data_IF_910493144998
#
_entry.id   IF_910493144998
#
_cell.length_a   1.000
_cell.length_b   1.000
_cell.length_c   1.000
_cell.angle_alpha   90.00
_cell.angle_beta   90.00
_cell.angle_gamma   90.00
#
_symmetry.space_group_name_H-M   'P 1'
#
loop_
_entity.id
_entity.type
_entity.pdbx_description
1 polymer ?
#
# COMPACT_ATOMS: atom_id res chain seq x y z
N UNK A 1 22.99 1.56 6.51
CA UNK A 1 23.04 3.27 6.53
C UNK A 1 22.34 3.53 7.44
N UNK A 2 22.94 4.74 7.90
CA UNK A 2 22.33 5.11 9.10
C UNK A 2 21.47 6.30 8.74
N UNK A 3 20.04 6.86 9.57
CA UNK A 3 19.48 8.06 9.48
C UNK A 3 20.29 9.04 8.77
N UNK A 4 20.96 9.62 9.10
CA UNK A 4 21.86 10.46 9.04
C UNK A 4 22.69 10.28 7.54
N UNK A 5 23.27 9.48 7.41
CA UNK A 5 23.26 8.97 6.18
C UNK A 5 22.74 8.86 4.77
N UNK A 6 21.08 8.15 5.03
CA UNK A 6 20.23 8.48 4.51
C UNK A 6 19.56 9.86 3.62
N UNK A 7 19.69 10.74 5.09
CA UNK A 7 19.31 11.56 4.79
C UNK A 7 20.29 12.85 3.97
N UNK A 8 21.74 12.71 4.32
CA UNK A 8 22.93 13.47 3.91
C UNK A 8 23.21 12.75 2.23
N UNK A 9 22.86 11.55 2.15
CA UNK A 9 22.48 11.21 0.24
C UNK A 9 21.38 11.81 -0.09
N UNK A 10 19.92 12.03 0.30
CA UNK A 10 19.39 12.70 -0.32
C UNK A 10 19.30 14.11 -0.86
N UNK A 11 19.96 15.13 0.65
CA UNK A 11 20.37 16.17 0.51
C UNK A 11 20.69 16.71 -1.10
N UNK A 12 22.18 15.46 -1.38
CA UNK A 12 22.97 15.59 -2.35
C UNK A 12 22.06 15.31 -3.55
N UNK A 13 21.37 14.47 -3.31
CA UNK A 13 20.18 13.87 -4.37
C UNK A 13 19.02 15.19 -5.00
N UNK A 14 18.78 15.58 -4.03
CA UNK A 14 18.31 16.86 -4.16
C UNK A 14 18.57 18.00 -4.51
N UNK A 15 20.14 18.47 -4.67
CA UNK A 15 20.62 19.48 -5.00
C UNK A 15 21.02 19.04 -6.76
N UNK A 16 21.30 17.81 -6.63
CA UNK A 16 21.79 17.53 -8.23
C UNK A 16 20.77 17.58 -9.16
N UNK A 17 19.32 16.47 -9.06
CA UNK A 17 18.15 17.03 -9.48
C UNK A 17 17.56 18.34 -9.75
N UNK A 18 17.63 19.43 -8.51
CA UNK A 18 17.52 20.69 -8.92
C UNK A 18 18.05 21.38 -9.36
N UNK A 19 19.84 20.82 -9.57
CA UNK A 19 20.27 21.56 -10.75
C UNK A 19 20.45 21.22 -12.10
N UNK A 20 19.86 19.96 -12.39
CA UNK A 20 19.45 19.58 -13.95
C UNK A 20 18.18 20.00 -13.84
N UNK A 21 17.64 20.47 -13.34
CA UNK A 21 15.64 20.57 -13.63
C UNK A 21 15.26 21.64 -14.87
N UNK A 22 16.48 22.62 -14.86
CA UNK A 22 16.23 23.41 -16.22
C UNK A 22 16.41 23.04 -17.66
N UNK A 23 17.40 21.55 -17.41
CA UNK A 23 17.52 20.57 -18.92
C UNK A 23 16.42 19.83 -19.10
N UNK A 24 15.62 19.50 -17.71
CA UNK A 24 14.27 18.80 -17.99
C UNK A 24 13.75 18.87 -19.66
N UNK A 25 13.02 19.42 -20.26
CA UNK A 25 12.42 19.72 -21.20
C UNK A 25 13.82 19.24 -22.39
N UNK A 26 14.97 18.41 -22.27
CA UNK A 26 15.52 17.99 -23.19
C UNK A 26 14.75 16.24 -22.89
N UNK A 27 14.12 15.80 -22.26
CA UNK A 27 13.79 14.14 -21.81
C UNK A 27 12.81 13.89 -22.60
N UNK A 28 13.01 12.91 -23.67
CA UNK A 28 12.21 12.12 -24.50
C UNK A 28 11.57 10.90 -24.20
N UNK A 29 10.48 11.13 -24.28
CA UNK A 29 9.88 9.86 -23.60
C UNK A 29 9.44 9.14 -25.53
N UNK A 30 9.19 7.87 -25.38
CA UNK A 30 8.17 7.45 -26.17
C UNK A 30 6.84 7.28 -25.71
N UNK A 31 6.68 6.67 -24.78
CA UNK A 31 5.24 6.75 -23.99
C UNK A 31 4.49 8.09 -24.12
N UNK A 32 3.19 7.59 -23.80
CA UNK A 32 2.26 9.37 -23.98
C UNK A 32 1.68 9.41 -22.69
N UNK A 33 1.41 10.45 -22.19
CA UNK A 33 1.33 10.92 -20.55
C UNK A 33 -0.14 9.74 -20.27
N UNK A 34 -1.48 9.47 -21.28
CA UNK A 34 -2.29 9.10 -21.22
C UNK A 34 -1.90 7.17 -21.14
N UNK A 35 -1.08 6.73 -21.53
CA UNK A 35 -1.19 5.30 -21.40
C UNK A 35 -0.17 4.80 -20.68
N UNK A 36 0.88 5.86 -19.99
CA UNK A 36 1.60 5.74 -18.47
C UNK A 36 0.15 5.80 -17.05
N UNK A 37 -0.39 6.52 -17.40
CA UNK A 37 -1.58 7.23 -16.61
C UNK A 37 -2.45 5.74 -16.34
N UNK A 38 -3.19 5.65 -17.64
CA UNK A 38 -3.77 4.26 -17.65
C UNK A 38 -3.17 2.88 -17.08
N UNK A 39 -1.53 2.62 -17.55
CA UNK A 39 -1.17 1.77 -16.74
C UNK A 39 -0.63 1.70 -15.32
N UNK A 40 -0.65 2.88 -14.89
CA UNK A 40 -0.57 3.57 -13.36
C UNK A 40 -1.58 2.73 -12.30
N UNK A 41 -3.01 3.65 -13.03
CA UNK A 41 -4.32 3.68 -12.20
C UNK A 41 -4.84 1.73 -12.67
N UNK A 42 -4.20 0.97 -13.40
CA UNK A 42 -5.00 -0.01 -13.17
C UNK A 42 -4.09 -1.20 -12.36
N UNK A 43 -2.92 -0.44 -11.84
CA UNK A 43 -2.35 -1.53 -10.33
C UNK A 43 -2.92 -1.52 -9.38
N UNK A 44 -4.29 -1.23 -9.29
CA UNK A 44 -4.84 -1.29 -7.63
C UNK A 44 -5.00 -2.35 -7.17
N UNK A 45 -4.53 -2.37 -5.68
CA UNK A 45 -4.08 -3.25 -5.05
C UNK A 45 -5.64 -4.29 -4.85
N UNK A 46 -5.33 -5.72 -4.90
CA UNK A 46 -6.67 -6.11 -4.41
C UNK A 46 -7.82 -5.88 -3.29
N UNK A 47 -7.08 -5.65 -1.88
CA UNK A 47 -7.79 -5.07 -1.01
C UNK A 47 -8.46 -3.19 -0.60
N UNK A 48 -8.40 -3.37 -1.88
CA UNK A 48 -9.13 -1.90 -2.48
C UNK A 48 -10.02 -1.68 -3.73
N UNK A 49 -10.23 -2.68 -4.07
CA UNK A 49 -10.94 -3.43 -4.84
C UNK A 49 -12.85 -3.61 -4.22
N UNK A 50 -13.75 -3.36 -4.62
CA UNK A 50 -14.90 -3.91 -3.96
C UNK A 50 -15.04 -5.95 -3.53
N UNK A 51 -15.32 -6.13 -2.49
CA UNK A 51 -15.65 -7.50 -1.47
C UNK A 51 -15.94 -7.94 -2.67
N UNK A 52 -15.43 -9.15 -3.31
CA UNK A 52 -15.94 -9.76 -4.13
C UNK A 52 -16.83 -11.24 -3.91
N UNK A 53 -16.92 -11.38 -2.88
CA UNK A 53 -17.27 -12.40 -1.53
C UNK A 53 -17.41 -11.66 -0.15
N UNK A 54 -18.31 -11.88 0.68
CA UNK A 54 -18.14 -11.82 2.38
C UNK A 54 -16.68 -12.59 2.44
N UNK A 55 -15.56 -11.52 2.27
CA UNK A 55 -14.04 -12.00 2.67
C UNK A 55 -14.48 -11.99 4.30
N UNK A 56 -14.48 -13.52 4.65
CA UNK A 56 -14.27 -14.52 5.80
C UNK A 56 -12.72 -13.50 6.24
N UNK A 57 -12.84 -12.78 7.13
CA UNK A 57 -11.97 -11.40 7.67
C UNK A 57 -10.69 -12.43 7.91
N UNK A 58 -9.92 -12.45 6.80
CA UNK A 58 -8.69 -12.20 7.23
C UNK A 58 -7.76 -12.25 8.93
N UNK A 59 -7.35 -12.82 8.93
CA UNK A 59 -6.68 -13.21 10.44
C UNK A 59 -7.88 -13.05 11.60
N UNK A 60 -8.49 -14.18 11.60
CA UNK A 60 -9.21 -14.55 13.06
C UNK A 60 -8.82 -13.32 14.21
N UNK A 61 -9.68 -12.64 14.06
CA UNK A 61 -9.61 -11.76 15.26
C UNK A 61 -10.02 -12.88 16.59
N UNK A 62 -8.98 -13.85 16.71
CA UNK A 62 -9.56 -14.78 17.32
C UNK A 62 -8.94 -14.61 18.98
N UNK A 63 -8.38 -13.79 19.41
CA UNK A 63 -8.30 -12.67 20.44
C UNK A 63 -8.94 -10.86 21.04
N UNK A 64 -10.35 -11.14 20.58
CA UNK A 64 -11.25 -10.56 21.20
C UNK A 64 -10.91 -11.18 22.94
N UNK A 65 -9.95 -10.25 23.89
CA UNK A 65 -10.03 -10.90 24.74
C UNK A 65 -10.38 -10.11 25.75
N UNK A 66 -11.73 -10.37 26.14
CA UNK A 66 -12.77 -10.08 27.06
C UNK A 66 -12.43 -9.58 28.67
N UNK A 67 -12.42 -8.46 28.95
CA UNK A 67 -11.89 -8.26 30.61
C UNK A 67 -12.95 -9.22 31.27
N UNK A 68 -11.86 -10.08 32.07
CA UNK A 68 -12.74 -10.20 33.68
C UNK A 68 -13.09 -8.96 34.29
N UNK A 69 -13.92 -8.51 34.44
CA UNK A 69 -13.80 -7.05 35.27
C UNK A 69 -15.26 -7.37 35.98
N UNK A 70 -14.61 -6.91 37.28
CA UNK A 70 -15.95 -6.30 38.27
C UNK A 70 -17.25 -5.69 37.71
N UNK A 71 -18.31 -6.74 37.72
CA UNK A 71 -19.66 -6.01 37.63
C UNK A 71 -20.19 -4.66 37.93
N UNK A 72 -20.66 -4.03 37.22
CA UNK A 72 -22.00 -3.31 36.89
C UNK A 72 -23.29 -3.67 37.66
N UNK A 73 -23.41 -2.94 38.84
CA UNK A 73 -24.61 -3.09 39.80
C UNK A 73 -25.55 -3.77 39.41
N UNK A 74 -26.07 -3.27 38.11
CA UNK A 74 -27.56 -3.11 37.79
C UNK A 74 -27.17 -3.47 35.77
N UNK A 75 -27.55 -4.41 35.39
CA UNK A 75 -27.51 -4.92 34.06
C UNK A 75 -29.01 -4.72 33.79
N UNK A 76 -29.34 -4.17 32.75
CA UNK A 76 -30.64 -4.21 32.17
C UNK A 76 -31.06 -5.88 31.69
N UNK A 77 -32.64 -5.71 31.46
CA UNK A 77 -33.13 -6.98 31.34
C UNK A 77 -32.34 -7.40 30.04
N UNK A 78 -32.26 -6.65 29.00
CA UNK A 78 -31.71 -6.73 27.61
C UNK A 78 -30.26 -7.64 27.73
N UNK A 79 -29.42 -6.84 28.53
CA UNK A 79 -28.22 -7.43 28.65
C UNK A 79 -28.05 -8.51 29.15
N UNK A 80 -29.11 -8.56 30.35
CA UNK A 80 -28.70 -10.26 31.09
C UNK A 80 -29.35 -11.76 30.08
N UNK A 81 -30.22 -10.86 28.93
CA UNK A 81 -30.46 -12.17 28.07
C UNK A 81 -29.33 -12.31 27.01
N UNK A 82 -28.48 -11.71 26.81
CA UNK A 82 -27.11 -11.36 26.39
C UNK A 82 -26.51 -12.37 26.51
N UNK A 83 -25.86 -11.96 27.81
CA UNK A 83 -25.09 -12.78 28.92
C UNK A 83 -25.45 -13.98 29.10
N UNK A 84 -26.51 -14.26 28.84
CA UNK A 84 -27.36 -15.87 28.99
C UNK A 84 -26.90 -16.41 28.12
N UNK A 85 -27.16 -16.07 26.70
CA UNK A 85 -27.03 -16.22 25.72
C UNK A 85 -25.72 -16.91 25.05
N UNK A 86 -24.71 -15.75 25.25
CA UNK A 86 -23.47 -15.45 25.17
C UNK A 86 -22.26 -17.11 26.09
N UNK A 87 -22.81 -17.71 27.16
CA UNK A 87 -22.62 -18.37 27.91
C UNK A 87 -23.01 -19.92 27.54
N UNK A 88 -24.09 -20.36 26.77
CA UNK A 88 -24.43 -21.32 26.45
C UNK A 88 -23.16 -22.13 24.87
N UNK A 89 -23.62 -23.51 25.49
CA UNK A 89 -22.61 -24.17 24.59
C UNK A 89 -23.97 -24.74 23.19
N UNK A 90 -24.74 -24.82 23.53
CA UNK A 90 -25.59 -25.00 22.14
C UNK A 90 -25.19 -23.90 20.80
N UNK A 91 -24.23 -23.01 21.47
CA UNK A 91 -23.87 -22.16 20.16
C UNK A 91 -25.52 -21.38 19.27
N UNK A 92 -26.49 -21.26 19.73
CA UNK A 92 -27.58 -20.52 18.83
C UNK A 92 -27.30 -18.77 18.39
N UNK A 93 -26.72 -19.26 17.36
CA UNK A 93 -26.29 -17.81 16.94
C UNK A 93 -27.46 -16.48 16.25
N UNK A 94 -28.32 -17.45 15.96
CA UNK A 94 -29.50 -16.54 15.65
C UNK A 94 -30.13 -15.86 16.89
N UNK A 95 -30.43 -16.68 17.95
CA UNK A 95 -31.08 -16.39 19.00
C UNK A 95 -29.94 -15.03 19.64
N UNK A 96 -29.01 -15.83 19.80
CA UNK A 96 -27.78 -14.27 19.86
C UNK A 96 -27.83 -12.82 19.20
N UNK A 97 -27.75 -13.44 17.85
CA UNK A 97 -28.13 -12.02 17.33
C UNK A 97 -29.27 -11.31 17.66
N UNK A 98 -30.21 -11.85 17.50
CA UNK A 98 -31.43 -10.75 18.48
C UNK A 98 -31.61 -10.56 19.50
N UNK A 99 -30.98 -11.03 20.33
CA UNK A 99 -30.49 -10.84 21.71
C UNK A 99 -29.81 -9.32 21.94
N UNK A 100 -28.50 -9.34 20.97
CA UNK A 100 -27.62 -8.61 20.79
C UNK A 100 -28.18 -6.79 20.05
N UNK A 101 -28.85 -7.05 19.49
CA UNK A 101 -30.16 -6.01 18.24
C UNK A 101 -31.41 -5.57 19.37
N UNK A 102 -31.68 -6.37 20.22
CA UNK A 102 -32.78 -6.07 21.57
C UNK A 102 -31.68 -4.53 22.63
N UNK A 103 -30.40 -5.54 22.84
CA UNK A 103 -30.28 -4.37 23.64
C UNK A 103 -29.41 -3.25 22.84
N UNK A 104 -28.88 -3.33 21.80
CA UNK A 104 -28.76 -1.91 21.14
C UNK A 104 -29.80 -0.80 20.75
N UNK A 105 -31.10 -1.48 21.20
CA UNK A 105 -32.23 -0.20 20.77
C UNK A 105 -32.44 -0.20 22.48
N UNK A 106 -32.35 -0.75 23.31
CA UNK A 106 -32.43 -0.51 25.12
C UNK A 106 -30.95 0.47 25.36
N UNK A 107 -29.98 0.63 24.93
CA UNK A 107 -28.95 1.70 25.08
C UNK A 107 -29.66 2.77 24.71
N UNK A 108 -28.98 4.14 25.57
CA UNK A 108 -29.39 5.36 25.44
C UNK A 108 -28.29 6.05 24.12
N UNK A 109 -27.23 5.35 23.93
CA UNK A 109 -25.68 5.59 23.12
C UNK A 109 -25.61 4.52 22.56
N UNK A 110 -24.71 4.76 21.50
CA UNK A 110 -23.81 3.65 20.59
C UNK A 110 -22.38 3.31 21.33
N UNK A 111 -22.31 4.52 22.35
CA UNK A 111 -21.35 3.93 23.31
C UNK A 111 -21.41 3.65 24.64
N UNK A 112 -22.61 3.14 25.15
CA UNK A 112 -23.25 2.47 26.10
C UNK A 112 -23.29 1.14 25.93
N UNK A 113 -23.85 0.86 24.65
CA UNK A 113 -23.87 -0.19 23.45
C UNK A 113 -22.97 -0.88 23.39
N UNK A 114 -21.52 -0.35 22.88
CA UNK A 114 -20.47 -0.65 22.86
C UNK A 114 -19.61 -1.46 23.93
N UNK A 115 -19.83 -0.12 24.86
CA UNK A 115 -19.08 -1.13 26.22
C UNK A 115 -19.72 -2.51 27.01
N UNK A 116 -21.01 -2.34 26.71
CA UNK A 116 -21.59 -3.15 27.60
C UNK A 116 -21.82 -4.79 26.76
N UNK A 117 -21.87 -4.35 25.44
CA UNK A 117 -21.42 -5.82 24.52
C UNK A 117 -19.88 -5.97 24.88
N UNK A 118 -18.96 -5.56 25.33
CA UNK A 118 -17.44 -5.71 25.05
C UNK A 118 -16.82 -6.25 26.45
N UNK A 119 -17.76 -6.71 26.98
CA UNK A 119 -17.64 -7.66 27.89
C UNK A 119 -18.00 -9.74 27.30
N UNK A 120 -18.73 -9.63 26.34
CA UNK A 120 -19.04 -10.62 25.99
C UNK A 120 -18.38 -11.22 24.44
N UNK A 121 -17.49 -12.27 24.94
CA UNK A 121 -16.44 -12.14 23.89
C UNK A 121 -17.71 -13.25 22.42
N UNK A 122 -18.20 -13.91 22.60
CA UNK A 122 -19.13 -14.23 21.38
C UNK A 122 -19.86 -13.56 20.54
N UNK A 123 -20.59 -12.56 21.61
CA UNK A 123 -21.46 -11.36 20.66
C UNK A 123 -20.35 -10.24 20.47
N UNK A 124 -19.44 -10.28 20.81
CA UNK A 124 -18.14 -9.03 19.93
C UNK A 124 -18.06 -10.14 19.12
N UNK A 125 -17.66 -11.01 18.84
CA UNK A 125 -17.14 -11.78 17.75
C UNK A 125 -18.68 -11.92 16.88
N UNK A 126 -19.65 -12.30 16.89
CA UNK A 126 -20.83 -11.83 15.79
C UNK A 126 -20.78 -10.57 15.84
N UNK A 127 -21.01 -9.47 16.33
CA UNK A 127 -21.36 -8.28 16.02
C UNK A 127 -20.31 -7.94 15.08
N UNK A 128 -19.44 -7.66 15.39
CA UNK A 128 -18.13 -7.23 15.06
C UNK A 128 -18.19 -7.72 13.36
N UNK A 129 -18.33 -8.94 12.77
CA UNK A 129 -18.69 -9.81 11.87
C UNK A 129 -19.51 -9.34 11.00
N UNK A 130 -21.08 -9.08 11.64
CA UNK A 130 -21.81 -8.51 11.10
C UNK A 130 -21.65 -6.85 10.25
N UNK A 131 -20.76 -6.06 11.62
CA UNK A 131 -20.57 -4.74 10.50
C UNK A 131 -19.72 -4.37 9.75
N UNK A 132 -18.67 -5.37 9.71
CA UNK A 132 -17.91 -5.52 9.07
C UNK A 132 -17.98 -6.21 7.82
N UNK A 133 -19.23 -7.26 7.39
CA UNK A 133 -19.99 -7.49 6.14
C UNK A 133 -21.13 -6.98 5.74
N UNK A 134 -21.56 -6.09 6.00
CA UNK A 134 -22.62 -5.05 5.87
C UNK A 134 -21.77 -3.52 5.78
N UNK A 135 -20.77 -3.64 5.96
CA UNK A 135 -20.09 -2.67 5.97
C UNK A 135 -20.75 -0.87 6.74
N UNK A 136 -21.34 -1.27 7.92
CA UNK A 136 -22.29 -0.53 8.65
C UNK A 136 -21.76 -0.63 9.89
N UNK A 137 -21.60 1.24 10.51
CA UNK A 137 -20.90 1.61 12.02
C UNK A 137 -19.14 0.96 11.98
N UNK A 138 -18.49 1.39 11.14
CA UNK A 138 -17.36 0.87 11.30
C UNK A 138 -16.63 1.22 12.21
N UNK A 139 -16.63 2.45 12.57
CA UNK A 139 -15.94 2.94 13.53
C UNK A 139 -16.74 2.58 15.25
N UNK A 140 -17.51 1.62 15.04
CA UNK A 140 -18.03 0.91 16.50
C UNK A 140 -16.92 -0.20 16.70
N UNK A 141 -16.57 -0.87 15.75
CA UNK A 141 -16.11 -2.07 16.05
C UNK A 141 -14.58 -1.54 16.53
N UNK A 142 -13.96 -1.24 16.66
CA UNK A 142 -12.60 -0.39 17.67
C UNK A 142 -13.18 -0.60 19.30
N UNK A 143 -14.43 0.36 19.11
CA UNK A 143 -15.14 0.49 20.44
C UNK A 143 -15.47 -0.81 21.31
N UNK A 144 -15.82 -2.25 20.12
CA UNK A 144 -16.01 -3.41 21.11
C UNK A 144 -14.67 -4.35 21.55
N UNK A 145 -13.82 -3.53 21.25
CA UNK A 145 -12.04 -4.78 21.53
C UNK A 145 -11.61 -3.92 22.23
N UNK A 146 -10.85 -4.63 23.81
CA UNK A 146 -10.50 -4.37 24.57
C UNK A 146 -9.05 -4.53 24.22
N UNK A 147 -8.38 -5.34 23.20
CA UNK A 147 -6.92 -5.26 23.08
C UNK A 147 -6.73 -5.19 21.26
N UNK A 148 -6.00 -4.73 20.84
CA UNK A 148 -5.34 -4.46 19.57
C UNK A 148 -6.87 -3.17 18.64
N UNK A 149 -7.43 -2.90 19.52
CA UNK A 149 -8.66 -1.69 18.84
C UNK A 149 -7.89 -0.44 17.86
N UNK A 150 -6.72 -0.21 18.21
CA UNK A 150 -6.32 0.52 17.36
C UNK A 150 -5.73 -0.21 15.79
N UNK A 151 -5.33 -1.42 16.09
CA UNK A 151 -5.05 -2.16 14.82
C UNK A 151 -6.34 -2.46 13.74
N UNK A 152 -7.64 -2.55 14.46
CA UNK A 152 -8.76 -2.92 13.80
C UNK A 152 -9.18 -1.57 13.91
N UNK A 153 -9.26 -0.30 13.97
CA UNK A 153 -9.44 1.17 13.85
C UNK A 153 -8.95 1.18 12.39
N UNK A 154 -7.65 0.97 12.18
CA UNK A 154 -6.58 1.29 10.75
C UNK A 154 -6.96 0.23 9.89
N UNK A 155 -7.30 -1.29 10.05
CA UNK A 155 -7.90 -2.05 9.43
C UNK A 155 -9.27 -1.40 8.65
N UNK A 156 -10.13 -0.68 9.39
CA UNK A 156 -11.75 -0.61 9.11
C UNK A 156 -11.23 0.70 8.37
N UNK A 157 -10.51 1.49 8.54
CA UNK A 157 -10.20 2.86 8.18
C UNK A 157 -10.50 2.65 5.93
N UNK A 158 -9.65 1.76 5.54
CA UNK A 158 -9.58 1.64 4.38
C UNK A 158 -11.11 0.94 3.49
N UNK A 159 -12.49 1.12 4.62
CA UNK A 159 -13.39 0.24 3.95
C UNK A 159 -14.44 1.96 3.99
N UNK A 160 -13.80 2.90 4.49
CA UNK A 160 -14.61 3.84 4.28
C UNK A 160 -14.33 4.62 3.12
N UNK A 161 -15.79 5.13 2.60
CA UNK A 161 -16.08 5.73 1.06
C UNK A 161 -14.76 6.76 0.79
N UNK A 162 -14.75 8.13 2.22
CA UNK A 162 -14.23 9.44 1.89
C UNK A 162 -13.13 9.38 2.86
N UNK A 163 -12.16 10.06 1.76
CA UNK A 163 -10.80 10.15 2.80
C UNK A 163 -10.84 10.67 4.20
N UNK A 164 -11.47 12.00 4.22
CA UNK A 164 -11.54 12.19 5.55
C UNK A 164 -12.03 11.06 6.62
N UNK A 165 -13.13 10.29 6.15
CA UNK A 165 -13.24 9.40 7.57
C UNK A 165 -12.17 8.56 7.46
N UNK A 166 -11.42 7.93 6.38
CA UNK A 166 -10.00 7.29 6.64
C UNK A 166 -9.04 7.42 7.69
N UNK A 167 -8.85 9.11 7.29
CA UNK A 167 -8.17 9.77 8.21
C UNK A 167 -8.22 10.01 9.68
N UNK A 168 -9.73 10.03 10.18
CA UNK A 168 -10.54 10.45 11.04
C UNK A 168 -10.65 9.28 11.73
N UNK A 169 -10.57 7.73 10.63
CA UNK A 169 -10.90 6.07 11.80
C UNK A 169 -9.09 5.99 11.83
N UNK A 170 -7.60 6.83 11.34
CA UNK A 170 -6.41 6.48 11.54
C UNK A 170 -5.80 7.58 12.54
N UNK A 171 -6.51 8.45 12.50
CA UNK A 171 -6.02 9.40 14.18
C UNK A 171 -6.95 8.44 15.38
N UNK A 172 -8.05 7.89 15.43
CA UNK A 172 -8.35 6.92 15.94
C UNK A 172 -7.21 6.03 16.29
N UNK A 173 -7.07 5.25 15.23
CA UNK A 173 -6.49 4.22 15.52
C UNK A 173 -4.92 4.67 16.12
N UNK A 174 -4.26 5.77 15.90
CA UNK A 174 -3.15 5.93 16.67
C UNK A 174 -3.21 6.74 18.04
N UNK A 175 -4.66 6.72 18.20
CA UNK A 175 -4.82 7.93 19.69
C UNK A 175 -5.13 6.25 20.86
N UNK A 176 -5.34 5.80 20.24
CA UNK A 176 -5.55 3.98 20.28
C UNK A 176 -4.06 3.25 20.52
N UNK A 177 -2.83 3.64 20.01
CA UNK A 177 -2.04 2.52 19.83
C UNK A 177 -1.09 3.96 20.38
N UNK A 178 -0.95 4.97 21.06
CA UNK A 178 0.08 5.83 21.85
C UNK A 178 0.94 5.43 22.70
N UNK A 179 0.62 4.46 23.27
CA UNK A 179 1.08 3.25 24.22
C UNK A 179 2.99 2.65 23.42
N UNK A 180 2.32 2.53 21.87
CA UNK A 180 3.37 1.41 21.30
C UNK A 180 4.02 2.53 20.19
N UNK A 181 5.50 3.36 20.40
CA UNK A 181 6.10 3.97 19.93
C UNK A 181 6.19 3.60 18.18
N UNK A 182 5.99 2.51 17.74
CA UNK A 182 5.82 1.93 16.60
C UNK A 182 4.61 2.14 15.84
N UNK A 183 3.70 1.68 16.29
CA UNK A 183 2.22 1.80 15.74
C UNK A 183 1.91 3.34 15.95
N UNK A 184 2.24 4.18 16.35
CA UNK A 184 1.88 5.65 17.17
C UNK A 184 2.69 5.96 15.29
N UNK A 185 3.71 5.87 15.10
CA UNK A 185 4.70 6.36 14.15
C UNK A 185 4.23 6.08 13.05
N UNK A 186 4.18 4.53 12.72
CA UNK A 186 3.71 4.33 11.36
C UNK A 186 2.41 4.55 10.87
N UNK A 187 1.45 4.93 11.59
CA UNK A 187 0.18 5.61 11.60
C UNK A 187 0.30 7.09 11.53
N UNK A 188 0.95 8.02 12.05
CA UNK A 188 1.24 9.10 11.73
C UNK A 188 2.16 9.46 10.52
N UNK A 189 2.79 8.76 9.89
CA UNK A 189 3.52 8.38 8.35
C UNK A 189 2.35 7.84 7.54
N UNK A 190 1.73 7.19 7.83
CA UNK A 190 0.75 6.76 6.77
C UNK A 190 -0.10 8.14 6.22
N UNK A 191 -0.93 8.49 7.64
CA UNK A 191 -1.78 9.66 7.16
C UNK A 191 -0.89 10.52 6.25
N UNK A 192 0.16 11.21 6.71
CA UNK A 192 1.14 11.98 5.98
C UNK A 192 1.15 11.71 4.58
N UNK A 193 1.33 10.33 4.27
CA UNK A 193 1.44 9.73 2.71
C UNK A 193 0.43 9.81 2.11
N UNK A 194 -1.02 9.38 2.89
CA UNK A 194 -2.27 9.32 2.04
C UNK A 194 -2.81 10.93 1.76
N UNK A 195 -2.37 11.95 2.42
CA UNK A 195 -2.53 13.40 2.19
C UNK A 195 -1.51 14.10 1.35
N UNK A 196 -0.62 13.51 0.84
CA UNK A 196 -0.07 14.34 -0.58
C UNK A 196 -0.47 13.00 -1.29
N UNK A 197 -0.46 12.02 -1.59
CA UNK A 197 -1.02 11.02 -2.61
C UNK A 197 -2.17 11.74 -3.28
N UNK A 198 -3.21 12.02 -2.00
CA UNK A 198 -4.59 12.80 -2.69
C UNK A 198 -4.32 14.27 -2.95
N UNK A 199 -3.37 14.95 -2.85
CA UNK A 199 -2.78 16.83 -3.15
C UNK A 199 -2.68 16.27 -4.57
N UNK A 200 -1.64 15.17 -5.19
CA UNK A 200 -1.30 14.55 -6.31
C UNK A 200 -2.05 14.20 -7.09
N UNK A 201 -3.08 13.39 -6.55
CA UNK A 201 -4.36 12.76 -7.51
C UNK A 201 -5.25 13.88 -8.07
N UNK A 202 -5.39 15.18 -7.04
CA UNK A 202 -5.77 16.10 -7.49
C UNK A 202 -5.11 17.31 -8.48
N UNK A 203 -4.11 17.40 -7.89
CA UNK A 203 -3.43 18.37 -8.75
C UNK A 203 -2.76 17.83 -10.18
N UNK A 204 -2.28 16.90 -10.30
CA UNK A 204 -1.90 16.39 -11.15
C UNK A 204 -3.06 15.48 -12.52
N UNK A 205 -4.06 14.61 -11.55
CA UNK A 205 -5.08 14.12 -12.14
C UNK A 205 -6.06 15.04 -12.49
N UNK A 206 -6.40 16.08 -12.01
CA UNK A 206 -7.53 16.71 -12.12
C UNK A 206 -8.93 15.83 -11.21
N UNK A 207 -8.41 15.34 -10.22
CA UNK A 207 -9.59 14.36 -9.57
C UNK A 207 -9.89 15.07 -8.27
N UNK A 208 -11.49 15.43 -7.85
CA UNK A 208 -12.17 16.16 -7.48
C UNK A 208 -12.41 15.24 -6.15
N UNK A 209 -11.84 16.26 -4.89
CA UNK A 209 -12.16 14.97 -3.49
C UNK A 209 -13.13 14.36 -3.26
N UNK A 210 -14.37 14.47 -4.07
CA UNK A 210 -15.36 13.66 -3.94
C UNK A 210 -15.97 12.22 -4.79
N UNK A 211 -15.33 12.26 -6.19
CA UNK A 211 -15.14 11.52 -6.60
C UNK A 211 -14.56 10.01 -6.74
N UNK A 212 -14.74 9.37 -5.89
CA UNK A 212 -14.45 8.20 -5.58
C UNK A 212 -14.92 7.27 -6.31
N UNK A 213 -15.53 7.36 -7.65
CA UNK A 213 -15.59 6.23 -8.47
C UNK A 213 -14.24 6.21 -9.45
N UNK A 214 -13.39 7.66 -10.08
CA UNK A 214 -12.39 7.39 -10.66
C UNK A 214 -11.44 6.51 -10.03
N UNK A 215 -10.56 5.99 -10.82
CA UNK A 215 -10.04 5.11 -10.13
C UNK A 215 -8.22 5.99 -9.93
N UNK A 216 -7.75 5.93 -9.11
CA UNK A 216 -6.27 6.67 -8.69
C UNK A 216 -5.05 6.36 -9.28
N UNK A 217 -4.15 6.84 -9.58
CA UNK A 217 -2.63 6.37 -9.89
C UNK A 217 -2.16 6.46 -7.93
N UNK A 218 -2.29 7.51 -7.18
CA UNK A 218 -1.50 7.93 -6.67
C UNK A 218 -2.00 7.12 -4.49
N UNK A 219 -3.50 7.41 -4.47
CA UNK A 219 -4.31 7.19 -3.49
C UNK A 219 -3.89 5.75 -3.12
N UNK A 220 -3.62 5.55 -1.73
CA UNK A 220 -3.83 3.65 -1.01
C UNK A 220 -2.25 3.05 -1.51
N UNK A 221 -1.50 3.62 -2.45
CA UNK A 221 -0.25 3.51 -2.80
C UNK A 221 0.90 3.44 -1.84
N UNK A 222 1.56 2.32 -1.87
CA UNK A 222 3.06 2.13 -1.33
C UNK A 222 3.86 3.27 -1.25
N UNK A 223 4.50 3.84 -0.40
CA UNK A 223 5.79 4.81 -0.76
C UNK A 223 6.43 4.43 -1.76
N UNK A 224 7.09 3.01 -1.99
CA UNK A 224 7.60 2.40 -3.45
C UNK A 224 6.58 3.22 -4.52
N UNK A 225 5.50 2.21 -4.59
CA UNK A 225 4.60 2.38 -5.61
C UNK A 225 4.15 4.38 -6.24
N UNK A 226 4.23 5.16 -4.63
CA UNK A 226 4.46 6.36 -4.72
C UNK A 226 5.23 6.92 -5.75
N UNK A 227 6.71 6.57 -5.27
CA UNK A 227 7.82 6.80 -5.82
C UNK A 227 8.18 6.61 -6.95
N UNK A 228 7.48 5.10 -7.59
CA UNK A 228 7.55 4.79 -9.02
C UNK A 228 6.60 5.90 -9.97
N UNK A 229 5.22 6.35 -9.56
CA UNK A 229 4.64 6.92 -9.50
C UNK A 229 4.84 8.20 -10.43
N UNK A 230 5.25 8.52 -9.33
CA UNK A 230 6.09 10.52 -9.43
C UNK A 230 7.17 10.46 -10.77
N UNK A 231 8.24 8.88 -10.45
CA UNK A 231 9.22 9.47 -11.55
C UNK A 231 8.13 8.63 -12.70
N UNK A 232 7.38 8.02 -13.08
CA UNK A 232 6.62 7.82 -14.34
C UNK A 232 6.27 8.73 -14.99
N UNK A 233 5.43 9.39 -14.38
CA UNK A 233 4.72 10.76 -14.93
C UNK A 233 5.57 11.64 -15.03
N UNK A 234 6.82 12.17 -14.35
CA UNK A 234 7.79 13.35 -14.51
C UNK A 234 7.93 13.67 -15.97
N UNK A 235 8.30 12.85 -16.79
CA UNK A 235 8.38 13.54 -18.31
C UNK A 235 6.86 14.72 -18.86
N UNK A 236 5.95 14.22 -18.29
CA UNK A 236 4.55 14.60 -18.67
C UNK A 236 4.17 16.11 -17.75
N UNK A 237 4.78 16.68 -17.03
CA UNK A 237 4.37 17.76 -16.04
C UNK A 237 5.34 18.81 -16.29
N UNK A 238 5.10 19.80 -16.03
CA UNK A 238 5.94 20.95 -15.61
C UNK A 238 6.89 21.34 -14.29
N UNK A 239 5.90 20.74 -13.11
CA UNK A 239 6.69 20.24 -11.85
C UNK A 239 7.67 19.30 -12.19
N UNK A 240 8.53 19.65 -11.13
CA UNK A 240 9.83 18.81 -10.90
C UNK A 240 9.20 17.26 -9.75
N UNK A 241 8.65 16.38 -10.59
CA UNK A 241 7.85 15.12 -9.93
C UNK A 241 9.25 13.93 -9.50
N UNK A 242 10.05 14.57 -9.81
CA UNK A 242 11.70 13.39 -9.50
C UNK A 242 12.18 14.21 -7.94
N UNK A 243 11.80 15.49 -8.36
CA UNK A 243 12.31 16.37 -6.86
C UNK A 243 10.98 15.82 -5.77
N UNK A 244 9.79 15.76 -6.07
CA UNK A 244 9.08 15.19 -5.33
C UNK A 244 9.48 14.18 -4.86
N UNK A 245 9.56 13.04 -5.81
CA UNK A 245 10.21 11.17 -5.53
C UNK A 245 11.44 11.44 -4.38
N UNK A 246 12.10 12.35 -4.56
CA UNK A 246 13.62 12.36 -4.13
C UNK A 246 12.98 12.68 -2.21
N UNK A 247 12.21 13.67 -2.46
CA UNK A 247 11.87 14.55 -1.25
C UNK A 247 10.82 13.33 -0.11
N UNK A 248 9.90 12.57 -1.21
CA UNK A 248 9.20 11.50 -0.41
C UNK A 248 9.82 10.42 0.14
N UNK A 249 11.22 9.78 -0.55
CA UNK A 249 11.57 9.16 0.40
C UNK A 249 12.77 9.43 1.25
N UNK A 250 13.30 11.11 1.50
CA UNK A 250 13.99 11.19 2.60
C UNK A 250 12.44 11.63 3.86
N UNK A 251 11.56 12.09 3.61
CA UNK A 251 10.73 11.82 4.32
C UNK A 251 10.42 10.89 4.93
N UNK A 252 10.02 9.63 4.58
CA UNK A 252 10.13 7.87 4.66
C UNK A 252 11.40 7.38 5.22
N UNK A 253 12.30 7.87 4.93
CA UNK A 253 13.58 7.31 5.29
C UNK A 253 13.92 5.96 4.14
N UNK A 254 13.63 5.91 2.99
CA UNK A 254 13.63 5.36 2.09
C UNK A 254 15.18 4.88 1.88
N UNK A 255 15.80 3.69 2.00
CA UNK A 255 16.61 3.05 1.49
C UNK A 255 17.57 3.54 0.06
N UNK A 256 18.09 4.17 -0.19
CA UNK A 256 18.84 5.19 -1.15
C UNK A 256 19.18 3.62 -2.66
N UNK A 257 19.37 2.67 -2.25
CA UNK A 257 19.22 1.40 -2.85
C UNK A 257 17.83 1.10 -3.45
N UNK A 258 16.82 1.06 -2.87
CA UNK A 258 15.51 1.09 -2.71
C UNK A 258 15.00 1.97 -3.88
N UNK A 259 14.88 3.39 -3.34
CA UNK A 259 14.63 4.47 -4.07
C UNK A 259 15.33 4.29 -5.54
N UNK A 260 16.78 4.06 -5.73
CA UNK A 260 17.37 3.78 -7.19
C UNK A 260 16.93 2.58 -7.80
N UNK A 261 16.84 1.23 -7.12
CA UNK A 261 15.41 0.07 -8.09
C UNK A 261 14.43 0.41 -8.23
N UNK A 262 13.78 1.51 -7.69
CA UNK A 262 12.31 1.95 -7.91
C UNK A 262 12.45 2.63 -8.69
N UNK A 263 13.62 3.61 -9.18
CA UNK A 263 13.77 4.84 -10.42
C UNK A 263 13.69 3.72 -11.58
N UNK A 264 14.79 2.57 -11.97
CA UNK A 264 15.09 2.10 -12.47
C UNK A 264 14.09 0.90 -13.14
N UNK A 265 13.11 0.67 -12.13
CA UNK A 265 12.13 -0.58 -12.55
C UNK A 265 10.94 0.74 -13.11
N UNK A 266 10.93 1.65 -12.85
CA UNK A 266 9.81 2.78 -13.33
C UNK A 266 10.61 3.30 -14.81
N UNK A 267 11.86 3.54 -15.05
CA UNK A 267 11.79 3.89 -16.23
C UNK A 267 12.04 2.41 -17.17
N UNK A 268 12.09 1.42 -16.97
CA UNK A 268 12.39 0.34 -17.72
C UNK A 268 10.57 -0.22 -18.03
N UNK A 269 9.86 -0.22 -17.35
CA UNK A 269 8.41 -0.58 -17.16
C UNK A 269 7.83 0.28 -17.92
N UNK A 270 7.93 1.90 -18.34
CA UNK A 270 7.43 3.22 -19.05
C UNK A 270 8.00 3.00 -20.23
N UNK A 271 9.41 2.75 -20.85
CA UNK A 271 10.10 2.85 -21.58
C UNK A 271 11.09 4.56 -21.50
N UNK A 272 10.89 4.81 -20.27
CA UNK A 272 11.93 6.04 -19.75
C UNK A 272 13.18 6.31 -19.89
N UNK A 273 13.71 5.45 -20.65
CA UNK A 273 15.47 5.50 -20.78
C UNK A 273 15.86 6.71 -20.65
N UNK A 274 15.57 7.46 -21.17
CA UNK A 274 16.30 9.29 -21.11
C UNK A 274 16.41 10.03 -19.65
N UNK A 275 14.70 9.80 -19.31
CA UNK A 275 14.72 10.23 -17.67
C UNK A 275 15.53 9.30 -17.08
N UNK A 276 15.99 8.12 -17.43
CA UNK A 276 16.94 7.41 -16.15
C UNK A 276 18.60 7.75 -16.28
N UNK A 277 18.73 8.20 -17.56
CA UNK A 277 20.33 9.02 -18.13
C UNK A 277 20.11 10.12 -17.54
N UNK A 278 18.80 10.85 -17.71
CA UNK A 278 19.06 12.48 -16.88
C UNK A 278 19.25 12.50 -15.39
N UNK A 279 18.59 11.73 -14.95
CA UNK A 279 18.93 11.56 -13.62
C UNK A 279 20.22 10.88 -12.81
N UNK A 280 20.82 10.26 -13.38
CA UNK A 280 22.27 9.53 -13.07
C UNK A 280 23.14 10.57 -12.34
N UNK A 281 23.56 9.95 -11.04
CA UNK A 281 24.22 10.59 -10.79
C UNK A 281 25.88 9.91 -11.37
N UNK A 282 26.91 10.96 -11.31
CA UNK A 282 28.52 10.98 -11.57
C UNK A 282 28.88 9.20 -11.30
N UNK A 283 28.96 8.81 -9.77
CA UNK A 283 28.57 7.48 -9.73
C UNK A 283 27.31 7.32 -8.66
N UNK A 284 27.06 5.90 -9.43
CA UNK A 284 25.82 5.74 -8.69
C UNK A 284 25.11 4.46 -8.29
N UNK A 285 24.52 4.36 -6.87
CA UNK A 285 24.88 3.91 -6.25
C UNK A 285 24.74 1.89 -6.51
N UNK A 286 23.48 2.49 -7.91
CA UNK A 286 23.19 0.93 -8.20
C UNK A 286 24.18 1.47 -9.41
N UNK A 287 25.05 0.10 -9.53
CA UNK A 287 26.10 -0.03 -11.17
C UNK A 287 25.17 0.07 -12.07
N UNK A 288 26.18 0.96 -13.05
CA UNK A 288 26.04 1.26 -14.92
C UNK A 288 25.54 -0.02 -15.46
N UNK A 289 26.43 -1.20 -14.78
CA UNK A 289 25.98 -2.67 -15.13
C UNK A 289 24.24 -3.02 -15.07
N UNK A 290 24.39 -2.97 -13.50
CA UNK A 290 22.89 -3.04 -13.39
C UNK A 290 22.01 -2.88 -13.68
N UNK A 291 21.87 -1.03 -14.27
CA UNK A 291 20.81 -0.61 -14.95
C UNK A 291 20.88 -1.41 -16.43
N UNK A 292 21.99 -1.19 -17.38
CA UNK A 292 22.26 -2.19 -18.85
C UNK A 292 21.70 -2.80 -18.11
N UNK A 293 21.79 -4.37 -17.55
CA UNK A 293 21.34 -5.63 -17.64
C UNK A 293 19.82 -5.55 -17.45
N UNK A 294 19.12 -4.24 -16.47
CA UNK A 294 17.93 -3.87 -16.63
C UNK A 294 17.12 -3.84 -17.70
N UNK A 295 17.58 -3.28 -18.46
CA UNK A 295 17.36 -2.58 -20.08
C UNK A 295 17.33 -3.87 -21.00
N UNK A 296 18.33 -4.74 -20.96
CA UNK A 296 18.62 -5.89 -22.27
C UNK A 296 17.55 -7.15 -21.52
N UNK A 297 17.43 -7.35 -19.96
CA UNK A 297 16.25 -8.39 -19.76
C UNK A 297 15.02 -7.77 -20.26
N UNK A 298 14.69 -6.59 -20.54
CA UNK A 298 13.25 -5.92 -20.76
C UNK A 298 13.45 -6.16 -22.33
N UNK A 299 14.73 -6.63 -23.06
CA UNK A 299 14.54 -6.30 -24.28
C UNK A 299 14.82 -4.83 -24.85
N UNK A 300 14.96 -4.20 -24.58
CA UNK A 300 14.85 -2.55 -24.78
C UNK A 300 16.44 -2.09 -25.01
N UNK A 301 16.96 -2.87 -26.05
CA UNK A 301 18.67 -2.94 -26.47
C UNK A 301 18.81 -1.57 -26.99
N UNK A 302 18.29 -0.84 -27.68
CA UNK A 302 18.96 0.60 -28.10
C UNK A 302 18.78 1.51 -26.95
N UNK A 303 18.05 1.09 -25.82
CA UNK A 303 18.70 2.03 -24.67
C UNK A 303 19.20 1.40 -24.04
N UNK A 304 19.64 0.05 -23.32
CA UNK A 304 21.11 -0.32 -22.94
C UNK A 304 21.93 -0.18 -23.19
N UNK A 305 22.05 0.25 -24.80
CA UNK A 305 23.36 0.80 -25.37
C UNK A 305 23.38 1.92 -24.77
N UNK A 306 22.70 2.91 -25.25
CA UNK A 306 22.96 4.53 -24.91
C UNK A 306 23.67 4.66 -23.76
N UNK A 307 22.89 3.51 -22.52
CA UNK A 307 23.39 3.98 -21.16
C UNK A 307 24.88 3.21 -20.99
N UNK A 308 24.83 2.05 -21.72
CA UNK A 308 26.37 1.89 -21.87
C UNK A 308 27.27 3.25 -22.42
N UNK A 309 26.73 3.67 -23.46
CA UNK A 309 27.43 4.56 -24.33
C UNK A 309 27.92 5.58 -23.05
N UNK A 310 26.82 6.18 -21.98
CA UNK A 310 26.99 7.23 -21.56
C UNK A 310 28.12 7.06 -20.38
N UNK A 311 29.01 5.90 -20.16
CA UNK A 311 29.87 5.73 -18.68
C UNK A 311 31.16 6.46 -19.72
N UNK A 312 31.53 7.06 -18.34
CA UNK A 312 32.99 7.90 -18.38
C UNK A 312 34.03 7.08 -19.11
N UNK A 313 34.43 5.76 -18.59
CA UNK A 313 35.64 5.11 -18.92
C UNK A 313 35.28 4.22 -19.89
N UNK A 314 36.39 4.40 -20.99
CA UNK A 314 36.50 3.44 -22.09
C UNK A 314 36.48 2.17 -21.89
N UNK A 315 36.68 1.06 -20.65
CA UNK A 315 37.26 0.03 -20.26
C UNK A 315 35.75 -0.65 -20.46
N UNK A 316 35.07 0.37 -19.33
CA UNK A 316 33.72 0.29 -18.52
C UNK A 316 32.55 0.34 -19.84
N UNK A 317 32.56 1.42 -20.47
CA UNK A 317 32.27 1.69 -21.77
C UNK A 317 32.54 0.23 -22.49
N UNK A 318 33.25 0.00 -23.40
CA UNK A 318 33.41 -1.28 -23.84
C UNK A 318 32.90 -2.42 -23.18
N UNK A 319 33.30 -2.88 -21.74
CA UNK A 319 32.63 -4.22 -21.57
C UNK A 319 30.82 -3.98 -21.28
N UNK A 320 30.67 -2.65 -21.30
CA UNK A 320 29.07 -2.49 -21.44
C UNK A 320 28.20 -2.72 -22.17
N UNK A 321 29.26 -1.94 -23.66
CA UNK A 321 28.87 -2.30 -24.90
C UNK A 321 28.81 -4.09 -25.42
N UNK A 322 29.70 -4.68 -25.09
CA UNK A 322 29.64 -5.77 -25.41
C UNK A 322 28.47 -6.65 -24.71
N UNK A 323 28.34 -6.54 -23.21
CA UNK A 323 26.77 -6.98 -22.50
C UNK A 323 25.40 -7.04 -23.88
N UNK A 324 25.72 -5.46 -24.23
CA UNK A 324 24.38 -5.31 -24.71
C UNK A 324 24.72 -6.57 -25.97
N UNK A 325 25.12 -6.32 -27.14
CA UNK A 325 26.00 -6.85 -27.85
C UNK A 325 25.56 -8.26 -28.04
N UNK A 326 26.01 -8.93 -27.12
CA UNK A 326 26.10 -10.75 -26.52
C UNK A 326 24.34 -10.68 -26.92
N UNK A 327 23.57 -10.04 -26.11
CA UNK A 327 22.26 -10.24 -25.60
C UNK A 327 21.20 -9.84 -26.72
N UNK A 328 22.18 -9.01 -27.74
CA UNK A 328 20.91 -8.84 -29.12
C UNK A 328 21.24 -10.31 -30.17
N UNK A 329 22.43 -10.94 -29.95
CA UNK A 329 22.71 -11.91 -30.85
C UNK A 329 21.70 -13.10 -29.98
N UNK A 330 21.97 -13.06 -28.37
CA UNK A 330 21.31 -14.42 -28.09
C UNK A 330 19.61 -14.19 -28.43
N UNK A 331 19.44 -12.66 -28.94
CA UNK A 331 17.85 -12.63 -28.62
C UNK A 331 17.50 -12.73 -29.97
N UNK A 332 18.52 -12.81 -31.26
CA UNK A 332 17.67 -12.97 -32.60
C UNK A 332 18.29 -14.59 -32.82
N UNK A 333 18.99 -15.32 -32.16
CA UNK A 333 19.44 -16.33 -32.20
C UNK A 333 18.00 -17.61 -31.21
N UNK A 334 17.57 -17.44 -30.46
CA UNK A 334 16.14 -17.87 -30.00
C UNK A 334 14.92 -17.37 -31.22
N UNK A 335 14.38 -18.76 -31.82
CA UNK A 335 13.06 -18.34 -32.31
C UNK A 335 11.99 -18.60 -31.36
N UNK A 336 10.95 -17.95 -31.71
CA UNK A 336 9.69 -18.28 -31.03
C UNK A 336 9.43 -19.17 -30.14
N UNK A 337 9.77 -19.41 -28.64
CA UNK A 337 9.41 -20.60 -28.13
C UNK A 337 8.20 -20.30 -27.32
N UNK A 338 7.14 -20.63 -27.85
CA UNK A 338 5.67 -20.70 -27.15
C UNK A 338 5.92 -20.67 -25.77
N UNK A 339 5.69 -19.43 -24.92
CA UNK A 339 5.71 -19.74 -23.47
C UNK A 339 4.90 -21.02 -22.99
N UNK A 340 5.70 -21.46 -22.04
CA UNK A 340 5.03 -23.00 -21.61
C UNK A 340 3.80 -22.65 -21.38
N UNK A 341 2.69 -23.70 -21.20
CA UNK A 341 1.43 -23.50 -21.08
C UNK A 341 1.03 -23.27 -19.25
N UNK A 342 1.06 -22.15 -18.96
CA UNK A 342 0.64 -21.97 -17.48
C UNK A 342 0.31 -23.13 -16.67
N UNK A 343 0.73 -23.69 -15.88
CA UNK A 343 0.46 -25.16 -15.09
C UNK A 343 -0.50 -24.13 -14.32
N UNK A 344 -2.04 -24.40 -14.34
CA UNK A 344 -2.91 -23.86 -13.09
C UNK A 344 -2.03 -24.54 -12.08
N UNK A 345 -1.83 -23.48 -10.81
CA UNK A 345 -1.14 -23.72 -9.53
C UNK A 345 -2.13 -24.49 -9.07
N UNK A 346 -1.95 -25.52 -9.14
CA UNK A 346 -2.39 -26.68 -8.28
C UNK A 346 -2.68 -26.70 -6.89
N UNK A 347 -3.90 -25.34 -5.97
CA UNK A 347 -3.70 -25.77 -5.07
C UNK A 347 -3.48 -26.85 -4.11
N UNK A 348 -2.83 -26.58 -3.35
CA UNK A 348 -2.03 -27.34 -1.92
C UNK A 348 -3.35 -28.06 -1.37
N UNK A 349 -4.38 -28.52 -1.83
CA UNK A 349 -5.36 -29.65 -1.34
C UNK A 349 -4.49 -30.03 -0.29
N UNK A 350 -4.35 -29.35 1.43
CA UNK A 350 -4.20 -30.15 2.31
C UNK A 350 -5.27 -31.51 2.48
N UNK A 351 -4.94 -32.81 2.31
CA UNK A 351 -5.27 -33.64 2.69
C UNK A 351 -5.72 -33.89 4.02
N UNK A 352 -6.34 -33.68 5.15
CA UNK A 352 -6.24 -33.59 6.15
C UNK A 352 -7.13 -35.36 6.41
N UNK A 353 -5.76 -36.04 6.50
CA UNK A 353 -6.48 -37.78 6.52
C UNK A 353 -6.36 -37.17 8.01
N UNK A 354 -7.89 -37.20 8.81
CA UNK A 354 -8.52 -37.92 10.26
C UNK A 354 -7.37 -38.97 10.84
N UNK A 355 -7.39 -39.08 12.29
CA UNK A 355 -6.94 -40.09 12.96
C UNK A 355 -7.39 -39.38 14.27
N UNK A 356 -8.03 -39.74 14.94
CA UNK A 356 -8.93 -38.89 16.36
C UNK A 356 -8.12 -38.45 17.36
#
# INVERSE_FOLDING_TARGET
>A
MTTQEISAFYANLHTNVSAKFVKKHRVKTSATAASVQAMLVQQTHPLFGPPTAPLIPFGRLSRANSVDSLHADTLTSEEVVVKGLNARCDHDTTALFVAIQAFQASCSSQDEFCHGLAHYRRAVKLWSHHLATCNAQLDSIPKLLTAKAGVAAAKFAYRHPTMDARLSQLHVAKVLEEGTPFYARAFSQHMTLLAKQQAWDESLLCKGTHDTAQPSAFVDRSVVETIFNLVALAPFFDENLVLEAVQLADLFQVHPKQFWWTVVRSCVTTNQGELLLWMMPDMPIVSRKEHVQAFVDAQQFETAKRIAGDAKDPAEQANLLDVVQRAVVASTLQPDMEPPPVRPRQGSVASYDGSI
#
